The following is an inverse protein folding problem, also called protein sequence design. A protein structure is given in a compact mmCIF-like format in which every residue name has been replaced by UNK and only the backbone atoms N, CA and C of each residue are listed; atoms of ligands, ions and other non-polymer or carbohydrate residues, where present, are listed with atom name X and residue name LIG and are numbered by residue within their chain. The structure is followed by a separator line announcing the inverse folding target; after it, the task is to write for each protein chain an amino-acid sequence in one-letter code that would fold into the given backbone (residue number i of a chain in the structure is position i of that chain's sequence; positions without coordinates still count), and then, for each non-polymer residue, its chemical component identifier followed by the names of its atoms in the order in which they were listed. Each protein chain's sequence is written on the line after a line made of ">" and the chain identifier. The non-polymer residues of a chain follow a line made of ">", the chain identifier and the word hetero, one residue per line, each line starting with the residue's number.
data_IF_351168136307
#
_entry.id   IF_351168136307
#
_cell.length_a   1.000
_cell.length_b   1.000
_cell.length_c   1.000
_cell.angle_alpha   90.00
_cell.angle_beta   90.00
_cell.angle_gamma   90.00
#
_symmetry.space_group_name_H-M   'P 1'
#
loop_
_entity.id
_entity.type
_entity.pdbx_description
1 polymer ?
#
# COMPACT_ATOMS: atom_id res chain seq x y z
N UNK A 1 23.31 -7.94 -0.58
CA UNK A 1 22.82 -6.84 -0.56
C UNK A 1 21.29 -6.96 0.29
N UNK A 2 20.94 -7.98 -0.35
CA UNK A 2 18.99 -8.35 0.15
C UNK A 2 19.10 -8.25 1.57
N UNK A 3 20.52 -9.08 2.49
CA UNK A 3 20.20 -8.59 3.98
C UNK A 3 21.07 -7.41 4.71
N UNK A 4 21.70 -6.75 4.03
CA UNK A 4 22.37 -5.46 4.03
C UNK A 4 21.34 -4.62 5.21
N UNK A 5 20.72 -4.48 4.92
CA UNK A 5 19.28 -3.56 5.94
C UNK A 5 19.75 -1.94 4.94
N UNK A 6 20.45 -1.89 3.87
CA UNK A 6 19.91 -0.99 2.76
C UNK A 6 18.79 -0.81 2.31
N UNK A 7 18.07 0.26 1.59
CA UNK A 7 17.01 0.13 1.04
C UNK A 7 17.09 -0.79 -0.28
N UNK A 8 15.68 -1.19 -0.34
CA UNK A 8 16.12 -2.07 -1.55
C UNK A 8 16.12 -1.41 -3.04
N UNK A 9 16.44 -0.68 -3.87
CA UNK A 9 16.11 0.34 -4.65
C UNK A 9 17.97 0.33 -5.79
N UNK A 10 17.05 1.17 -7.27
CA UNK A 10 18.37 0.79 -8.03
C UNK A 10 19.21 1.53 -7.50
N UNK A 11 19.17 2.99 -6.29
CA UNK A 11 20.60 3.62 -6.52
C UNK A 11 21.35 3.02 -4.89
N UNK A 12 20.57 2.42 -4.47
CA UNK A 12 21.58 1.35 -3.60
C UNK A 12 22.16 0.10 -4.38
N UNK A 13 21.13 -0.45 -5.28
CA UNK A 13 22.03 -1.59 -6.00
C UNK A 13 23.17 -0.93 -6.36
N UNK A 14 22.78 -0.38 -7.35
CA UNK A 14 24.14 0.41 -8.21
C UNK A 14 25.28 1.00 -7.35
N UNK A 15 25.11 1.47 -6.41
CA UNK A 15 26.03 1.73 -5.13
C UNK A 15 26.89 0.78 -4.95
N UNK A 16 26.57 -0.45 -4.32
CA UNK A 16 26.99 -1.90 -3.87
C UNK A 16 27.42 -2.83 -4.96
N UNK A 17 27.09 -2.58 -6.10
CA UNK A 17 27.48 -3.09 -7.08
C UNK A 17 29.13 -2.57 -7.47
N UNK A 18 29.30 -1.46 -7.23
CA UNK A 18 29.93 -0.36 -7.48
C UNK A 18 31.46 -0.65 -6.25
N UNK A 19 30.57 -0.58 -4.96
CA UNK A 19 31.59 -0.32 -3.87
C UNK A 19 32.34 -2.67 -3.80
N UNK A 20 31.20 -3.20 -4.54
CA UNK A 20 32.50 -4.53 -4.49
C UNK A 20 32.59 -4.95 -5.30
N UNK A 21 32.75 -4.18 -6.81
CA UNK A 21 32.86 -4.96 -8.01
C UNK A 21 32.00 -5.68 -8.44
N UNK A 22 31.07 -6.18 -8.08
CA UNK A 22 30.10 -7.34 -8.18
C UNK A 22 29.48 -7.12 -9.57
N UNK A 23 29.91 -8.17 -10.73
CA UNK A 23 29.35 -8.39 -11.82
C UNK A 23 27.79 -8.55 -11.81
N UNK A 24 27.33 -9.61 -11.16
CA UNK A 24 25.99 -9.90 -10.56
C UNK A 24 25.19 -8.80 -10.08
N UNK A 25 25.40 -8.17 -9.68
CA UNK A 25 24.72 -7.19 -8.61
C UNK A 25 24.65 -5.96 -10.21
N UNK A 26 25.74 -5.53 -11.19
CA UNK A 26 25.63 -4.47 -12.46
C UNK A 26 24.63 -5.48 -13.05
N UNK A 27 24.25 -6.48 -13.15
CA UNK A 27 23.50 -7.13 -14.20
C UNK A 27 21.99 -7.03 -13.51
N UNK A 28 22.23 -7.22 -12.38
CA UNK A 28 20.92 -6.92 -12.01
C UNK A 28 20.51 -5.76 -11.95
N UNK A 29 21.44 -4.53 -11.58
CA UNK A 29 20.74 -3.15 -12.19
C UNK A 29 20.36 -2.94 -13.50
N UNK A 30 21.33 -3.71 -14.36
CA UNK A 30 21.41 -3.41 -15.90
C UNK A 30 19.92 -3.84 -15.96
N UNK A 31 19.46 -5.16 -15.77
CA UNK A 31 17.90 -5.33 -15.53
C UNK A 31 16.85 -4.38 -15.13
N UNK A 32 16.66 -4.64 -14.08
CA UNK A 32 16.15 -3.33 -13.35
C UNK A 32 15.76 -2.50 -13.94
N UNK A 33 16.71 -1.75 -14.78
CA UNK A 33 16.76 -0.26 -15.46
C UNK A 33 15.89 -0.69 -16.57
N UNK A 34 16.12 -1.44 -17.24
CA UNK A 34 15.85 -2.00 -19.23
C UNK A 34 14.30 -2.50 -18.59
N UNK A 35 13.71 -2.83 -17.30
CA UNK A 35 12.48 -3.64 -17.34
C UNK A 35 11.74 -2.08 -16.86
N UNK A 36 12.07 -1.60 -16.30
CA UNK A 36 11.60 -0.17 -15.77
C UNK A 36 11.43 0.75 -17.17
N UNK A 37 12.40 0.76 -18.22
CA UNK A 37 12.01 1.68 -19.82
C UNK A 37 11.34 0.77 -20.31
N UNK A 38 10.72 -0.72 -19.96
CA UNK A 38 10.25 -1.50 -20.90
C UNK A 38 8.66 -1.33 -20.60
N UNK A 39 8.58 -1.40 -19.23
CA UNK A 39 7.22 -0.45 -18.50
C UNK A 39 6.76 0.64 -18.90
N UNK A 40 7.64 1.42 -18.45
CA UNK A 40 7.08 2.94 -19.20
C UNK A 40 6.63 3.04 -20.30
N UNK A 41 7.49 2.53 -21.59
CA UNK A 41 6.96 1.91 -22.95
C UNK A 41 6.15 1.48 -23.37
N UNK A 42 6.15 0.36 -23.56
CA UNK A 42 5.55 -0.71 -23.82
C UNK A 42 4.33 -0.84 -22.55
N UNK A 43 4.12 -1.34 -21.30
CA UNK A 43 2.89 -1.30 -20.53
C UNK A 43 1.73 -0.65 -20.35
N UNK A 44 0.51 -1.15 -20.84
CA UNK A 44 -0.57 0.46 -20.73
C UNK A 44 -0.88 0.75 -19.26
N UNK A 45 -1.03 2.28 -18.87
CA UNK A 45 -1.22 2.14 -16.99
C UNK A 45 -1.93 1.33 -17.16
N UNK A 46 -2.50 0.70 -16.14
CA UNK A 46 -3.78 0.16 -15.71
C UNK A 46 -4.76 1.09 -14.69
N UNK A 47 -6.12 1.58 -15.12
CA UNK A 47 -7.23 2.24 -14.67
C UNK A 47 -6.92 1.80 -13.27
N UNK A 48 -7.73 3.00 -12.45
CA UNK A 48 -8.08 2.64 -10.81
C UNK A 48 -8.84 1.81 -11.09
N UNK A 49 -8.99 0.95 -9.77
CA UNK A 49 -10.01 -0.19 -9.73
C UNK A 49 -11.79 0.71 -9.40
N UNK A 50 -12.55 0.50 -10.51
CA UNK A 50 -13.89 0.61 -10.09
C UNK A 50 -14.38 0.34 -8.54
N UNK A 51 -14.94 1.88 -7.93
CA UNK A 51 -15.22 2.59 -6.78
C UNK A 51 -13.90 2.94 -6.12
N UNK A 52 -12.95 2.92 -6.22
CA UNK A 52 -12.04 3.83 -6.00
C UNK A 52 -11.99 5.05 -5.97
N UNK A 53 -12.92 5.94 -7.06
CA UNK A 53 -12.75 7.15 -6.76
C UNK A 53 -14.19 8.01 -5.97
N UNK A 54 -15.28 6.93 -5.93
CA UNK A 54 -16.34 7.10 -5.24
C UNK A 54 -16.56 6.79 -3.24
N UNK A 55 -15.37 6.30 -3.57
CA UNK A 55 -15.19 6.12 -2.18
C UNK A 55 -13.84 6.68 -1.26
N UNK A 56 -13.01 7.31 -2.21
CA UNK A 56 -12.25 8.81 -1.87
C UNK A 56 -13.12 9.90 -2.10
N UNK A 57 -14.17 10.26 -2.79
CA UNK A 57 -14.98 11.06 -2.61
C UNK A 57 -15.91 11.04 -0.89
N UNK A 58 -16.35 9.61 -0.98
CA UNK A 58 -16.83 9.39 0.49
C UNK A 58 -15.91 9.99 1.63
N UNK A 59 -15.03 9.88 1.77
CA UNK A 59 -13.64 9.50 2.53
C UNK A 59 -13.96 11.39 2.88
N UNK A 60 -13.65 12.04 1.59
CA UNK A 60 -13.17 13.67 2.09
C UNK A 60 -14.25 14.23 2.35
N UNK A 61 -15.58 13.60 2.64
CA UNK A 61 -16.30 14.37 3.54
C UNK A 61 -16.55 14.68 4.53
N UNK A 62 -15.65 12.97 5.22
CA UNK A 62 -15.73 13.19 6.67
C UNK A 62 -14.95 13.07 6.93
N UNK A 63 -13.68 12.25 6.75
CA UNK A 63 -12.42 12.29 6.94
C UNK A 63 -11.08 12.95 6.26
N UNK A 64 -10.08 13.14 7.31
CA UNK A 64 -8.50 13.81 6.03
C UNK A 64 -8.20 12.13 5.67
N UNK A 65 -7.14 12.43 4.49
CA UNK A 65 -7.12 11.09 3.95
C UNK A 65 -5.55 11.77 3.44
N UNK A 66 -4.59 10.75 3.63
CA UNK A 66 -3.92 10.49 3.21
C UNK A 66 -3.02 8.84 2.39
N UNK A 67 -1.73 9.08 1.25
CA UNK A 67 -1.43 7.91 0.83
C UNK A 67 -0.22 7.50 1.47
N UNK A 68 0.36 6.16 1.68
CA UNK A 68 1.65 5.89 2.07
C UNK A 68 1.52 4.75 1.26
N UNK A 69 2.93 4.38 0.88
CA UNK A 69 3.33 3.21 0.00
C UNK A 69 4.94 3.26 -0.11
N UNK A 70 5.10 1.82 -0.29
CA UNK A 70 6.48 1.22 -0.77
C UNK A 70 6.93 1.54 -2.16
N UNK A 71 5.66 1.96 -2.81
CA UNK A 71 6.25 2.39 -4.39
C UNK A 71 6.79 3.54 -4.37
N UNK A 72 7.89 4.33 -4.83
CA UNK A 72 8.73 5.11 -4.87
C UNK A 72 7.57 6.57 -5.33
N UNK A 73 7.75 8.05 -4.55
CA UNK A 73 6.72 8.78 -4.75
C UNK A 73 6.57 9.39 -6.25
N UNK A 74 7.87 9.34 -7.02
CA UNK A 74 7.32 9.90 -8.31
C UNK A 74 6.72 8.98 -9.27
N UNK A 75 6.85 7.68 -9.10
CA UNK A 75 5.99 6.73 -9.66
C UNK A 75 4.16 7.00 -9.57
N UNK A 76 3.96 6.95 -8.18
CA UNK A 76 3.08 7.38 -7.54
C UNK A 76 2.22 8.37 -8.09
N UNK A 77 3.06 9.68 -7.93
CA UNK A 77 2.34 10.86 -8.32
C UNK A 77 1.56 11.13 -9.83
N UNK A 78 2.84 10.19 -10.69
CA UNK A 78 2.31 9.77 -12.12
C UNK A 78 1.12 9.68 -12.37
N UNK A 79 0.93 8.55 -11.57
CA UNK A 79 -0.39 7.58 -11.41
C UNK A 79 -1.28 8.58 -11.07
N UNK A 80 -1.62 8.87 -9.67
CA UNK A 80 -2.57 10.00 -8.82
C UNK A 80 -2.94 11.32 -9.56
N UNK A 81 -1.90 11.82 -10.68
CA UNK A 81 -2.53 13.29 -11.04
C UNK A 81 -2.82 12.42 -12.50
N UNK A 82 -2.32 11.88 -13.32
CA UNK A 82 -3.26 11.08 -14.43
C UNK A 82 -4.57 11.13 -14.28
N UNK A 83 -4.89 9.67 -13.09
CA UNK A 83 -6.16 9.68 -12.92
C UNK A 83 -6.95 10.89 -12.13
N UNK A 84 -6.53 11.87 -11.84
CA UNK A 84 -7.14 13.50 -11.31
C UNK A 84 -7.44 12.21 -9.33
N UNK A 85 -6.84 11.25 -9.00
CA UNK A 85 -7.02 10.77 -7.84
C UNK A 85 -6.33 11.89 -6.77
N UNK A 86 -5.34 12.44 -7.11
CA UNK A 86 -4.57 13.36 -5.79
C UNK A 86 -4.92 14.54 -5.41
N UNK A 87 -5.84 15.16 -5.99
CA UNK A 87 -7.10 16.13 -5.16
C UNK A 87 -8.38 15.51 -3.98
N UNK A 88 -7.71 14.24 -4.04
CA UNK A 88 -9.14 13.81 -3.13
C UNK A 88 -8.50 13.64 -1.32
N UNK A 89 -6.50 13.42 -1.22
CA UNK A 89 -5.72 13.41 -0.57
C UNK A 89 -4.83 14.36 0.05
N UNK A 90 -4.60 14.27 1.08
CA UNK A 90 -3.61 15.58 1.45
C UNK A 90 -2.01 15.46 1.16
N UNK A 91 -1.51 14.24 1.03
CA UNK A 91 -0.47 13.77 1.28
C UNK A 91 0.02 12.35 0.39
N UNK A 92 0.91 12.41 -0.64
CA UNK A 92 1.20 11.07 -1.47
C UNK A 92 2.81 10.62 -0.73
N UNK A 93 3.06 9.72 0.35
CA UNK A 93 4.52 9.26 1.08
C UNK A 93 4.68 8.36 0.15
N UNK A 94 5.70 8.33 -0.57
CA UNK A 94 6.79 7.29 -0.76
C UNK A 94 7.46 7.11 0.18
N UNK A 95 8.33 5.42 0.04
CA UNK A 95 9.53 5.64 0.98
C UNK A 95 10.41 6.30 1.14
N UNK A 96 10.88 7.43 0.41
CA UNK A 96 11.69 8.42 0.72
C UNK A 96 11.43 9.41 2.06
N UNK A 97 10.35 9.51 2.43
CA UNK A 97 9.82 10.34 3.11
C UNK A 97 10.33 9.16 4.77
N UNK A 98 10.54 8.08 5.02
CA UNK A 98 10.07 6.98 6.09
C UNK A 98 9.32 5.98 5.85
N UNK A 99 9.60 5.39 7.04
CA UNK A 99 9.13 4.03 7.34
C UNK A 99 6.87 4.33 7.00
N UNK A 100 6.56 3.32 7.19
CA UNK A 100 5.16 3.32 7.31
C UNK A 100 4.70 3.77 8.72
N UNK A 101 5.03 3.44 9.59
CA UNK A 101 5.07 3.88 11.13
C UNK A 101 5.66 5.45 11.25
N UNK A 102 6.42 5.98 10.45
CA UNK A 102 7.08 7.49 10.45
C UNK A 102 5.97 8.03 10.20
N UNK A 103 5.91 7.75 8.61
CA UNK A 103 4.56 8.15 8.46
C UNK A 103 2.77 8.69 8.63
N UNK A 104 2.91 7.23 9.69
CA UNK A 104 1.38 7.75 10.38
C UNK A 104 1.74 8.99 11.52
N UNK A 105 2.98 8.01 12.34
CA UNK A 105 2.95 9.28 13.26
C UNK A 105 2.92 10.70 13.29
N UNK A 106 3.79 11.00 11.78
CA UNK A 106 3.59 12.65 11.32
C UNK A 106 2.30 13.33 11.57
N UNK A 107 1.66 12.23 10.56
CA UNK A 107 0.44 12.60 10.13
C UNK A 107 -0.99 12.68 10.80
N UNK A 108 -1.15 11.57 12.24
CA UNK A 108 -2.44 11.35 12.87
C UNK A 108 -1.54 10.97 14.75
N UNK A 109 -0.23 11.02 14.48
CA UNK A 109 0.05 10.36 16.29
C UNK A 109 -0.62 11.16 17.11
N UNK A 110 -0.58 12.62 16.71
CA UNK A 110 -0.91 13.22 18.04
C UNK A 110 -2.73 14.18 17.51
N UNK A 111 -3.15 13.70 16.06
CA UNK A 111 -4.19 14.21 15.91
C UNK A 111 -5.65 13.99 16.03
N UNK A 112 -5.71 12.25 16.12
CA UNK A 112 -6.60 11.57 16.43
C UNK A 112 -6.34 10.39 17.56
N UNK A 113 -7.67 9.86 18.04
CA UNK A 113 -7.23 8.83 18.71
C UNK A 113 -7.26 7.52 17.87
N UNK A 114 -7.11 6.40 18.39
CA UNK A 114 -6.54 5.06 17.60
C UNK A 114 -7.92 4.36 16.63
N UNK A 115 -8.86 4.53 18.03
CA UNK A 115 -10.41 3.83 17.44
C UNK A 115 -10.76 4.81 16.02
N UNK A 116 -10.53 6.31 15.71
CA UNK A 116 -10.71 7.26 14.92
C UNK A 116 -9.49 7.13 13.59
N UNK A 117 -9.09 5.93 13.85
CA UNK A 117 -7.81 5.82 12.25
C UNK A 117 -8.37 4.47 11.65
N UNK A 118 -8.69 4.39 10.50
CA UNK A 118 -8.70 3.53 9.91
C UNK A 118 -7.46 3.47 8.33
N UNK A 119 -6.97 2.30 8.70
CA UNK A 119 -5.63 1.77 7.22
C UNK A 119 -6.54 1.12 6.09
N UNK A 120 -6.46 1.80 5.29
CA UNK A 120 -7.06 0.65 3.92
C UNK A 120 -5.65 0.10 3.40
N UNK A 121 -5.45 -0.93 3.20
CA UNK A 121 -4.13 -1.58 2.08
C UNK A 121 -4.22 -3.16 1.74
N UNK A 122 -3.82 -4.05 1.32
CA UNK A 122 -3.89 -4.97 0.26
C UNK A 122 -2.25 -6.15 0.82
N UNK A 123 -1.39 -5.66 1.43
CA UNK A 123 -0.62 -6.20 1.99
C UNK A 123 -0.91 -6.59 3.34
N UNK A 124 -0.04 -7.83 3.66
CA UNK A 124 0.16 -8.42 5.18
C UNK A 124 0.81 -6.89 6.30
N UNK A 125 2.08 -6.29 5.48
CA UNK A 125 2.43 -5.43 5.87
C UNK A 125 1.44 -4.24 6.55
N UNK A 126 0.96 -3.86 6.02
CA UNK A 126 -0.25 -2.79 6.16
C UNK A 126 -1.07 -3.43 7.04
N UNK A 127 -1.54 -4.38 7.45
CA UNK A 127 -2.19 -5.34 8.41
C UNK A 127 -1.43 -4.91 9.80
N UNK A 128 -0.35 -5.32 9.72
CA UNK A 128 0.41 -5.37 10.90
C UNK A 128 1.48 -3.77 11.36
N UNK A 129 1.13 -2.78 10.00
CA UNK A 129 0.85 -1.34 10.48
C UNK A 129 0.22 -1.39 11.93
N UNK A 130 -1.29 -1.14 11.12
CA UNK A 130 -2.65 -0.90 11.80
C UNK A 130 -2.89 -1.53 12.88
N UNK A 131 -2.01 -2.55 13.70
CA UNK A 131 -2.00 -3.72 14.76
C UNK A 131 -1.02 -3.03 15.84
N UNK A 132 -0.02 -2.66 14.79
CA UNK A 132 1.42 -1.91 16.23
C UNK A 132 1.01 -0.70 16.64
N UNK A 133 0.24 -0.38 15.90
CA UNK A 133 -0.74 1.40 16.29
C UNK A 133 -1.92 1.48 17.50
N UNK A 134 -2.38 0.09 16.83
CA UNK A 134 -3.68 -0.17 17.59
C UNK A 134 -5.21 0.65 16.66
N UNK A 135 -4.78 0.80 15.67
CA UNK A 135 -5.93 1.38 14.61
C UNK A 135 -6.39 0.05 13.79
N UNK A 136 -7.75 0.79 13.51
CA UNK A 136 -8.52 0.02 12.89
C UNK A 136 -8.12 -0.59 11.02
N UNK A 137 -8.31 -1.92 10.64
CA UNK A 137 -7.14 -2.23 9.60
C UNK A 137 -8.67 -2.31 8.05
N UNK A 138 -8.75 -1.63 7.44
CA UNK A 138 -9.58 -2.66 5.83
C UNK A 138 -8.96 -3.25 4.90
N UNK A 139 -9.18 -4.36 4.78
CA UNK A 139 -8.55 -5.10 3.81
C UNK A 139 -8.74 -5.13 2.03
N UNK A 140 -7.97 -4.81 1.51
CA UNK A 140 -8.01 -4.78 -0.12
C UNK A 140 -7.83 -5.94 -0.60
N UNK A 141 -8.71 -6.69 -0.89
CA UNK A 141 -8.66 -8.50 -0.70
C UNK A 141 -8.08 -8.33 -2.28
N UNK A 142 -6.83 -9.37 -2.57
CA UNK A 142 -6.16 -9.93 -3.58
C UNK A 142 -7.25 -10.56 -4.47
N UNK A 143 -7.58 -10.07 -5.85
CA UNK A 143 -8.62 -10.61 -6.54
C UNK A 143 -10.17 -10.43 -6.36
N UNK A 144 -10.02 -9.67 -5.71
CA UNK A 144 -11.28 -9.13 -4.89
C UNK A 144 -11.64 -7.58 -5.03
N UNK A 145 -10.38 -6.74 -5.23
CA UNK A 145 -9.89 -5.86 -5.51
C UNK A 145 -11.40 -4.67 -5.40
N UNK A 146 -12.70 -4.87 -6.33
CA UNK A 146 -13.26 -4.02 -6.88
C UNK A 146 -14.63 -4.70 -5.83
N UNK A 147 -14.96 -5.89 -5.48
CA UNK A 147 -15.58 -6.09 -4.11
C UNK A 147 -15.25 -5.36 -3.07
N UNK A 148 -13.88 -5.44 -2.94
CA UNK A 148 -13.25 -4.91 -1.51
C UNK A 148 -13.88 -3.05 -1.16
N UNK A 149 -13.79 -2.34 -2.31
CA UNK A 149 -14.19 -1.01 -2.36
C UNK A 149 -15.70 -0.97 -2.47
N UNK A 150 -16.66 -2.05 -3.17
CA UNK A 150 -17.92 -1.95 -3.08
C UNK A 150 -18.51 -2.31 -1.69
N UNK A 151 -17.62 -3.25 -0.87
CA UNK A 151 -18.31 -3.27 0.58
C UNK A 151 -17.78 -1.92 1.61
N UNK A 152 -16.49 -1.79 1.20
CA UNK A 152 -16.01 -0.61 2.48
C UNK A 152 -17.07 0.64 1.57
N UNK A 153 -17.82 1.16 0.90
CA UNK A 153 -18.49 2.35 0.52
C UNK A 153 -19.87 1.25 1.51
N UNK A 154 -20.96 0.65 1.24
CA UNK A 154 -22.09 0.09 1.36
C UNK A 154 -22.21 -0.28 3.03
N UNK A 155 -20.78 -0.46 3.52
CA UNK A 155 -20.91 -1.08 4.93
C UNK A 155 -19.52 -0.41 5.62
N UNK A 156 -18.23 -1.03 5.53
CA UNK A 156 -17.20 -0.78 6.45
C UNK A 156 -16.89 1.07 6.80
N UNK A 157 -16.78 1.79 5.44
CA UNK A 157 -16.95 2.71 6.06
C UNK A 157 -17.84 3.30 7.21
N UNK A 158 -19.31 3.44 6.83
CA UNK A 158 -20.29 3.62 7.76
C UNK A 158 -20.05 3.15 9.38
N UNK A 159 -19.63 1.90 9.54
CA UNK A 159 -19.33 1.00 10.42
C UNK A 159 -18.50 1.88 11.53
N UNK A 160 -17.27 2.64 10.35
CA UNK A 160 -16.46 2.93 11.09
C UNK A 160 -16.70 4.37 11.32
N UNK A 161 -17.51 5.45 10.59
CA UNK A 161 -17.73 6.73 11.37
C UNK A 161 -19.03 6.77 12.30
N UNK A 162 -19.36 5.43 12.84
CA UNK A 162 -20.53 5.03 13.71
C UNK A 162 -19.54 4.74 15.21
N UNK A 163 -18.41 4.63 14.88
CA UNK A 163 -17.94 3.78 16.16
C UNK A 163 -18.17 2.62 16.05
N UNK A 164 -18.75 1.97 15.44
CA UNK A 164 -19.02 0.64 15.12
C UNK A 164 -17.79 -0.61 14.29
N UNK A 165 -16.89 0.20 14.63
CA UNK A 165 -15.85 -1.01 13.88
C UNK A 165 -15.14 -1.88 15.66
N UNK A 166 -16.01 -3.13 15.55
CA UNK A 166 -15.58 -3.23 16.38
C UNK A 166 -15.01 -4.26 16.58
N UNK A 167 -13.96 -4.85 17.85
CA UNK A 167 -13.21 -6.13 17.47
C UNK A 167 -13.73 -7.30 16.94
N UNK A 168 -15.37 -8.02 17.07
CA UNK A 168 -15.33 -8.61 16.34
C UNK A 168 -15.33 -8.69 14.75
N UNK A 169 -15.90 -7.29 14.44
CA UNK A 169 -15.99 -7.27 12.57
C UNK A 169 -14.71 -7.03 12.06
N UNK A 170 -13.54 -6.21 12.94
CA UNK A 170 -12.29 -6.58 12.61
C UNK A 170 -11.62 -7.69 12.86
N UNK A 171 -11.64 -8.72 13.79
CA UNK A 171 -11.53 -9.83 13.39
C UNK A 171 -11.96 -10.86 12.11
N UNK A 172 -13.33 -10.86 11.83
CA UNK A 172 -13.71 -11.15 10.73
C UNK A 172 -13.17 -10.83 9.49
N UNK A 173 -13.03 -9.58 9.11
CA UNK A 173 -12.62 -8.92 7.84
C UNK A 173 -10.85 -9.28 7.59
N UNK A 174 -9.86 -9.68 9.03
CA UNK A 174 -8.69 -9.97 8.81
C UNK A 174 -8.96 -11.31 8.60
N UNK A 175 -9.82 -12.16 8.82
CA UNK A 175 -9.80 -13.53 8.81
C UNK A 175 -9.75 -13.61 7.44
N UNK A 176 -11.18 -13.26 6.72
CA UNK A 176 -11.14 -13.21 5.22
C UNK A 176 -10.07 -12.65 4.44
N UNK A 177 -9.25 -11.66 4.57
CA UNK A 177 -8.47 -11.30 4.32
C UNK A 177 -7.13 -12.27 4.35
N UNK A 178 -6.61 -13.10 5.75
CA UNK A 178 -5.48 -14.05 5.55
C UNK A 178 -6.20 -14.97 4.51
N UNK A 179 -7.08 -15.51 4.65
CA UNK A 179 -7.49 -16.92 3.96
C UNK A 179 -6.94 -16.71 2.18
N UNK A 180 -7.38 -15.45 1.81
CA UNK A 180 -6.73 -15.53 0.51
C UNK A 180 -5.07 -15.17 0.14
N UNK A 181 -4.59 -15.23 1.58
CA UNK A 181 -2.65 -15.22 1.27
C UNK A 181 -2.57 -16.29 1.21
N UNK A 182 -2.01 -16.92 0.16
CA UNK A 182 -1.98 -18.50 0.09
C UNK A 182 0.12 -18.54 0.60
N UNK A 183 -0.09 -19.16 1.74
CA UNK A 183 1.22 -19.73 2.24
C UNK A 183 1.85 -20.34 2.06
N UNK A 184 1.43 -20.85 0.86
CA UNK A 184 1.94 -22.11 -0.20
C UNK A 184 2.45 -21.45 -1.76
N UNK A 185 3.53 -21.07 -1.95
CA UNK A 185 3.33 -20.32 -3.33
C UNK A 185 2.80 -21.53 -4.44
N UNK A 186 2.09 -21.63 -5.43
CA UNK A 186 1.66 -22.42 -6.71
C UNK A 186 3.12 -23.81 -6.62
N UNK A 187 3.97 -23.10 -7.05
CA UNK A 187 4.81 -24.17 -7.43
C UNK A 187 5.25 -24.90 -6.23
N UNK A 188 5.16 -24.88 -4.98
CA UNK A 188 5.56 -25.41 -3.76
C UNK A 188 4.37 -26.51 -3.51
N UNK A 189 2.93 -26.29 -4.23
CA UNK A 189 1.89 -27.65 -4.12
C UNK A 189 2.28 -28.10 -4.27
N UNK A 190 2.62 -29.56 -3.65
CA UNK A 190 2.65 -30.81 -4.35
C UNK A 190 1.86 -31.76 -4.75
N UNK A 191 1.60 -31.96 -6.31
CA UNK A 191 0.10 -32.48 -6.95
C UNK A 191 -0.01 -33.71 -5.72
#
# INVERSE_FOLDING_TARGET
>A
YCDSGLPLSNDTLQAEAKRIGSKLLEQTYAWSVALNEDIDRNMPDPPPFEGVEKALQLIRKHSDAIVISQTQAVALLKDWYRDDLAKYVSVIAGPELGSKIDHFTMAAGDRYPAHAILMIGDAPGDMATAESIGCNFFPINPGHEVQSWQRFMDEAYTKFLSGGFSEEYQQQINDEFKALLPGTPPWKQTN
#
